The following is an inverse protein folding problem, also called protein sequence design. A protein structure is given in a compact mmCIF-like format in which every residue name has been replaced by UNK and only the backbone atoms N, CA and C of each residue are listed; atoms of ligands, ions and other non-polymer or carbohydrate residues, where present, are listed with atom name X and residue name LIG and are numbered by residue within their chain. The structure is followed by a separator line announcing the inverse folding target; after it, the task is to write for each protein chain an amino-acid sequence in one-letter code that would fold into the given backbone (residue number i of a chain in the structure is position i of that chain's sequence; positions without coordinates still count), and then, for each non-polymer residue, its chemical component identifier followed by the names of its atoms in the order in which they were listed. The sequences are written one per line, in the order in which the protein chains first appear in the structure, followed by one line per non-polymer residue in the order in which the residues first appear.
data_IF_222632603919
#
_entry.id   IF_222632603919
#
_cell.length_a   1.000
_cell.length_b   1.000
_cell.length_c   1.000
_cell.angle_alpha   90.00
_cell.angle_beta   90.00
_cell.angle_gamma   90.00
#
_symmetry.space_group_name_H-M   'P 1'
#
loop_
_entity.id
_entity.type
_entity.pdbx_description
1 polymer ?
#
# COMPACT_ATOMS: atom_id res chain seq x y z
N UNK A 1 -54.36 -21.32 -55.48
CA UNK A 1 -54.19 -22.55 -54.35
C UNK A 1 -52.84 -22.92 -54.30
N UNK A 2 -51.91 -21.86 -53.28
CA UNK A 2 -50.98 -22.32 -53.19
C UNK A 2 -51.11 -23.79 -52.09
N UNK A 3 -50.45 -24.54 -52.18
CA UNK A 3 -50.05 -25.87 -51.25
C UNK A 3 -49.70 -25.52 -49.88
N UNK A 4 -50.35 -25.98 -48.64
CA UNK A 4 -49.89 -25.12 -47.09
C UNK A 4 -48.77 -26.43 -46.68
N UNK A 5 -48.41 -27.33 -47.72
CA UNK A 5 -47.30 -27.87 -47.10
C UNK A 5 -45.61 -27.63 -48.06
N UNK A 6 -45.54 -26.41 -48.39
CA UNK A 6 -44.81 -25.84 -49.17
C UNK A 6 -44.35 -25.18 -47.90
N UNK A 7 -44.72 -24.23 -47.35
CA UNK A 7 -44.55 -23.27 -46.32
C UNK A 7 -44.12 -23.81 -45.18
N UNK A 8 -43.83 -24.80 -44.89
CA UNK A 8 -43.93 -25.71 -43.18
C UNK A 8 -42.04 -26.19 -42.86
N UNK A 9 -41.85 -26.33 -45.13
CA UNK A 9 -40.21 -26.69 -44.61
C UNK A 9 -38.88 -25.40 -44.62
N UNK A 10 -39.86 -24.44 -44.84
CA UNK A 10 -38.67 -23.41 -45.04
C UNK A 10 -38.73 -22.28 -43.61
N UNK A 11 -39.53 -22.76 -43.15
CA UNK A 11 -39.64 -22.00 -41.41
C UNK A 11 -38.90 -22.66 -40.39
N UNK A 12 -38.69 -24.24 -40.70
CA UNK A 12 -37.57 -25.45 -39.92
C UNK A 12 -36.34 -25.02 -40.35
N UNK A 13 -35.56 -24.51 -41.00
CA UNK A 13 -34.29 -24.75 -41.55
C UNK A 13 -34.11 -23.44 -40.92
N UNK A 14 -34.29 -22.31 -40.12
CA UNK A 14 -33.91 -21.20 -40.04
C UNK A 14 -33.73 -20.80 -38.18
N UNK A 15 -33.82 -21.34 -37.36
CA UNK A 15 -33.84 -21.71 -36.14
C UNK A 15 -32.58 -22.89 -35.70
N UNK A 16 -31.33 -23.30 -36.49
CA UNK A 16 -30.58 -22.90 -35.94
C UNK A 16 -29.54 -21.98 -35.28
N UNK A 17 -30.29 -21.97 -33.91
CA UNK A 17 -29.37 -20.92 -33.05
C UNK A 17 -28.37 -21.53 -33.55
N UNK A 18 -26.95 -20.26 -33.65
CA UNK A 18 -25.84 -20.36 -33.63
C UNK A 18 -25.47 -20.68 -31.90
N UNK A 19 -25.28 -21.37 -31.62
CA UNK A 19 -24.39 -21.91 -30.04
C UNK A 19 -23.53 -21.41 -30.22
N UNK A 20 -23.25 -20.02 -30.48
CA UNK A 20 -22.39 -19.51 -29.76
C UNK A 20 -21.80 -19.93 -28.55
N UNK A 21 -20.89 -21.01 -28.35
CA UNK A 21 -20.07 -21.78 -27.15
C UNK A 21 -19.15 -20.55 -26.97
N UNK A 22 -19.15 -19.54 -26.52
CA UNK A 22 -18.50 -19.42 -25.23
C UNK A 22 -17.67 -20.25 -24.69
N UNK A 23 -17.36 -21.20 -25.01
CA UNK A 23 -16.20 -21.73 -24.25
C UNK A 23 -15.05 -20.93 -23.94
N UNK A 24 -15.20 -20.77 -22.86
CA UNK A 24 -13.86 -20.44 -21.52
C UNK A 24 -12.98 -21.88 -21.88
N UNK A 25 -12.28 -22.61 -22.75
CA UNK A 25 -11.72 -23.60 -22.62
C UNK A 25 -10.32 -23.30 -22.25
N UNK A 26 -10.35 -21.57 -21.33
CA UNK A 26 -8.92 -21.73 -20.73
C UNK A 26 -8.45 -22.49 -19.61
N UNK A 27 -7.74 -22.74 -19.47
CA UNK A 27 -6.86 -23.44 -17.72
C UNK A 27 -6.58 -22.68 -16.80
N UNK A 28 -7.27 -22.83 -15.73
CA UNK A 28 -7.33 -22.07 -14.97
C UNK A 28 -6.74 -22.78 -13.24
N UNK A 29 -5.62 -21.49 -13.26
CA UNK A 29 -5.35 -22.04 -11.48
C UNK A 29 -5.60 -20.48 -10.23
N UNK A 30 -5.05 -21.35 -9.30
CA UNK A 30 -5.79 -20.12 -8.29
C UNK A 30 -4.33 -20.47 -7.13
N UNK A 31 -4.43 -19.40 -6.18
CA UNK A 31 -3.07 -19.70 -4.78
C UNK A 31 -3.69 -18.58 -4.04
N UNK A 32 -3.81 -18.51 -2.65
CA UNK A 32 -4.31 -18.32 -1.21
C UNK A 32 -3.61 -18.15 -0.17
N UNK A 33 -3.60 -17.02 0.11
CA UNK A 33 -2.94 -16.71 1.43
C UNK A 33 -4.07 -16.17 2.25
N UNK A 34 -3.93 -16.90 3.70
CA UNK A 34 -5.53 -16.70 4.63
C UNK A 34 -4.36 -15.81 5.97
N UNK A 35 -3.28 -15.71 5.81
CA UNK A 35 -2.50 -14.57 6.59
C UNK A 35 -3.52 -13.55 6.72
N UNK A 36 -3.74 -12.95 8.06
CA UNK A 36 -4.37 -11.88 8.73
C UNK A 36 -3.68 -10.94 8.90
N UNK A 37 -4.36 -9.69 8.19
CA UNK A 37 -3.06 -8.00 8.80
C UNK A 37 -4.47 -7.65 9.46
N UNK A 38 -3.77 -7.21 10.99
CA UNK A 38 -4.91 -6.38 11.68
C UNK A 38 -4.47 -4.89 12.20
N UNK A 39 -5.07 -4.29 12.56
CA UNK A 39 -5.13 -3.05 12.94
C UNK A 39 -5.59 -2.99 14.57
N UNK A 40 -4.42 -2.42 15.28
CA UNK A 40 -4.97 -2.84 16.70
C UNK A 40 -6.09 -0.92 17.03
N UNK A 41 -6.50 -1.21 17.05
CA UNK A 41 -7.99 -0.06 17.20
C UNK A 41 -7.32 0.58 18.52
N UNK A 42 -6.44 0.50 19.55
CA UNK A 42 -5.88 1.37 20.60
C UNK A 42 -5.15 2.02 20.15
N UNK A 43 -3.70 1.59 19.24
CA UNK A 43 -2.66 1.99 19.46
C UNK A 43 -1.93 2.52 17.70
N UNK A 44 -3.33 2.20 16.52
CA UNK A 44 -3.10 1.96 15.46
C UNK A 44 -1.87 1.34 15.04
N UNK A 45 -1.36 0.34 15.42
CA UNK A 45 -0.23 -0.80 15.13
C UNK A 45 -0.52 -1.63 14.42
N UNK A 46 0.21 -2.29 13.50
CA UNK A 46 -0.21 -3.15 12.35
C UNK A 46 0.38 -4.52 12.74
N UNK A 47 -0.61 -6.11 12.85
CA UNK A 47 0.38 -6.66 13.03
C UNK A 47 -0.20 -8.47 11.92
N UNK A 48 0.35 -9.15 11.55
CA UNK A 48 2.03 -9.09 11.64
C UNK A 48 2.46 -7.57 10.66
N UNK A 49 3.48 -7.21 11.51
CA UNK A 49 4.08 -6.20 10.38
C UNK A 49 5.36 -6.86 9.30
N UNK A 50 5.36 -6.35 8.00
CA UNK A 50 6.44 -6.98 7.15
C UNK A 50 7.86 -5.88 7.76
N UNK A 51 9.03 -7.33 7.98
CA UNK A 51 10.24 -7.48 8.33
C UNK A 51 10.94 -7.79 7.68
N UNK A 52 12.34 -7.00 7.24
CA UNK A 52 12.69 -5.95 7.75
C UNK A 52 11.52 -4.64 7.54
N UNK A 53 11.47 -3.48 8.01
CA UNK A 53 10.40 -1.98 7.59
C UNK A 53 11.45 -1.48 6.59
N UNK A 54 12.30 -2.09 5.10
CA UNK A 54 12.86 -1.42 4.38
C UNK A 54 12.76 -1.61 3.24
N UNK A 55 12.99 -0.78 2.24
CA UNK A 55 12.43 -0.90 0.58
C UNK A 55 12.51 -1.84 -0.12
N UNK A 56 12.15 -2.55 -0.60
CA UNK A 56 12.08 -3.58 -1.52
C UNK A 56 11.99 -4.95 -0.25
N UNK A 57 11.53 -5.13 0.72
CA UNK A 57 11.48 -6.11 1.68
C UNK A 57 10.22 -6.71 1.34
N UNK A 58 10.45 -7.78 0.62
CA UNK A 58 8.94 -8.57 0.43
C UNK A 58 7.83 -9.15 1.95
N UNK A 59 6.86 -8.69 1.56
CA UNK A 59 5.73 -8.99 2.62
C UNK A 59 5.02 -10.39 2.41
N UNK A 60 4.75 -10.46 0.93
CA UNK A 60 4.29 -12.09 1.16
C UNK A 60 4.12 -12.08 -0.66
N UNK A 61 4.38 -13.67 -1.02
CA UNK A 61 4.74 -13.93 -2.13
C UNK A 61 3.55 -15.10 -2.39
N UNK A 62 2.72 -14.93 -3.32
CA UNK A 62 1.78 -15.99 -3.89
C UNK A 62 2.10 -16.49 -5.29
N UNK A 63 2.21 -17.85 -5.50
CA UNK A 63 2.96 -18.77 -6.77
C UNK A 63 1.70 -20.05 -7.13
N UNK A 64 1.52 -19.12 -8.45
CA UNK A 64 0.29 -19.92 -9.09
C UNK A 64 1.10 -21.36 -10.40
N UNK A 65 1.19 -22.17 -10.33
CA UNK A 65 1.68 -22.88 -11.80
C UNK A 65 0.26 -23.06 -12.51
N UNK A 66 0.59 -22.83 -13.76
CA UNK A 66 -0.23 -22.47 -15.42
C UNK A 66 0.63 -23.17 -16.38
N UNK A 67 -0.57 -24.43 -16.43
CA UNK A 67 -0.21 -25.42 -17.85
C UNK A 67 -0.60 -24.11 -19.23
N UNK A 68 0.22 -23.88 -20.39
CA UNK A 68 -0.14 -23.24 -21.38
C UNK A 68 -0.11 -24.24 -22.66
N UNK A 69 -1.44 -25.00 -22.95
CA UNK A 69 -1.25 -25.93 -24.01
C UNK A 69 -1.64 -25.24 -25.25
N UNK A 70 -1.71 -24.42 -25.99
CA UNK A 70 -1.59 -23.56 -27.15
C UNK A 70 -1.28 -22.19 -26.72
N UNK A 71 -0.10 -21.72 -27.38
CA UNK A 71 0.34 -20.50 -27.07
C UNK A 71 -0.05 -19.60 -28.46
N UNK A 72 -0.55 -20.17 -29.33
CA UNK A 72 -0.65 -18.95 -30.38
C UNK A 72 -2.00 -18.46 -30.28
N UNK A 73 -2.21 -16.77 -29.95
CA UNK A 73 -3.45 -16.35 -29.84
C UNK A 73 -3.74 -16.31 -28.37
N UNK A 74 -2.91 -16.80 -27.48
CA UNK A 74 -3.43 -16.65 -25.99
C UNK A 74 -2.33 -16.01 -24.90
N UNK A 75 -3.67 -15.02 -24.37
CA UNK A 75 -2.72 -14.17 -22.89
C UNK A 75 -2.91 -15.40 -21.61
N UNK A 76 -2.48 -14.61 -20.70
CA UNK A 76 -2.79 -15.05 -19.32
C UNK A 76 -3.60 -13.70 -18.89
N UNK A 77 -4.79 -13.64 -18.45
CA UNK A 77 -5.13 -13.11 -17.17
C UNK A 77 -4.72 -12.99 -16.02
N UNK A 78 -3.81 -12.77 -15.55
CA UNK A 78 -3.14 -12.88 -14.00
C UNK A 78 -3.98 -11.36 -13.31
N UNK A 79 -4.30 -11.89 -11.59
CA UNK A 79 -5.23 -10.91 -10.75
C UNK A 79 -4.45 -11.42 -9.17
N UNK A 80 -3.49 -10.74 -8.91
CA UNK A 80 -3.53 -10.70 -7.32
C UNK A 80 -4.07 -10.00 -7.09
N UNK A 81 -4.82 -10.05 -5.66
CA UNK A 81 -5.47 -9.44 -4.98
C UNK A 81 -5.08 -9.73 -3.24
N UNK A 82 -5.25 -9.00 -2.44
CA UNK A 82 -4.69 -8.76 -1.53
C UNK A 82 -5.08 -7.63 -0.18
N UNK A 83 -5.53 -7.95 0.97
CA UNK A 83 -5.27 -6.99 1.78
C UNK A 83 -4.01 -6.05 1.68
N UNK A 84 -3.96 -4.83 1.97
CA UNK A 84 -2.78 -4.00 2.31
C UNK A 84 -2.60 -3.49 3.46
N UNK A 85 -2.03 -2.90 4.45
CA UNK A 85 -2.23 -2.29 5.51
C UNK A 85 -1.09 -1.47 5.90
N UNK A 86 -1.41 0.17 5.83
CA UNK A 86 0.05 0.98 6.03
C UNK A 86 -0.39 1.71 7.36
N UNK A 87 0.76 1.83 7.99
CA UNK A 87 1.12 2.57 9.13
C UNK A 87 1.71 3.51 8.97
N UNK A 88 1.59 4.62 9.60
CA UNK A 88 2.77 6.42 9.37
C UNK A 88 2.40 6.78 10.93
N UNK A 89 3.06 6.95 11.65
CA UNK A 89 3.00 7.57 12.69
C UNK A 89 4.44 9.11 12.46
N UNK A 90 3.56 9.92 12.70
CA UNK A 90 4.29 11.55 12.43
C UNK A 90 4.41 12.42 14.02
N UNK A 91 5.60 12.64 14.02
CA UNK A 91 5.75 13.45 15.19
C UNK A 91 6.64 14.59 15.30
N UNK A 92 5.74 15.88 15.81
CA UNK A 92 6.65 17.04 15.73
C UNK A 92 6.43 17.74 17.23
N UNK A 93 7.41 18.37 17.39
CA UNK A 93 7.35 19.15 18.72
C UNK A 93 8.24 20.38 18.67
N UNK A 94 8.56 20.96 19.63
CA UNK A 94 9.69 22.03 20.24
C UNK A 94 11.03 21.79 19.24
N UNK A 95 11.48 20.49 19.48
CA UNK A 95 12.74 20.23 18.59
C UNK A 95 12.87 19.93 16.80
N UNK A 96 11.30 19.43 16.75
CA UNK A 96 11.26 18.99 15.41
C UNK A 96 10.19 19.77 15.06
N UNK A 97 10.63 20.56 13.93
CA UNK A 97 9.46 21.44 13.63
C UNK A 97 9.42 20.84 12.01
N UNK A 98 9.89 19.90 11.59
CA UNK A 98 9.11 19.31 10.56
C UNK A 98 9.41 17.59 10.75
N UNK A 99 8.08 17.04 10.11
CA UNK A 99 8.17 15.53 10.15
C UNK A 99 7.92 15.07 8.66
N UNK A 100 8.06 13.83 8.53
CA UNK A 100 7.73 12.96 7.24
C UNK A 100 7.88 11.42 8.08
N UNK A 101 6.85 10.77 7.02
CA UNK A 101 6.61 9.83 6.62
C UNK A 101 6.22 9.05 5.73
N UNK A 102 6.49 7.70 5.00
CA UNK A 102 6.28 7.45 3.60
C UNK A 102 6.32 6.09 3.64
N UNK A 103 4.90 5.23 3.40
CA UNK A 103 5.33 3.73 3.19
C UNK A 103 4.11 3.74 1.77
N UNK A 104 4.54 2.62 1.44
CA UNK A 104 3.32 1.95 0.08
C UNK A 104 3.97 0.29 0.30
N UNK A 105 2.84 -0.33 -0.04
CA UNK A 105 3.20 -1.72 -0.89
C UNK A 105 3.07 -1.76 -2.33
N UNK A 106 4.04 -2.42 -3.09
CA UNK A 106 3.69 -2.15 -4.47
C UNK A 106 3.51 -4.19 -4.91
N UNK A 107 3.25 -4.53 -6.12
CA UNK A 107 3.27 -5.71 -6.40
C UNK A 107 3.46 -5.96 -7.37
N UNK A 108 4.40 -6.90 -7.88
CA UNK A 108 5.10 -6.85 -9.15
C UNK A 108 5.00 -8.78 -9.34
N UNK A 109 4.23 -8.55 -11.07
CA UNK A 109 4.45 -9.89 -11.18
C UNK A 109 5.40 -10.37 -12.01
N UNK A 110 5.44 -11.55 -11.80
CA UNK A 110 7.09 -12.29 -12.89
C UNK A 110 6.40 -14.00 -13.19
N UNK A 111 6.85 -14.21 -14.36
CA UNK A 111 6.59 -15.27 -14.50
C UNK A 111 7.72 -16.27 -15.01
N UNK A 112 8.03 -17.17 -14.12
CA UNK A 112 8.94 -18.34 -14.44
C UNK A 112 8.81 -19.54 -15.59
N UNK A 113 9.65 -19.89 -16.31
CA UNK A 113 9.45 -21.43 -16.98
C UNK A 113 9.77 -22.01 -16.01
N UNK A 114 9.16 -23.90 -15.57
CA UNK A 114 8.91 -24.69 -15.19
C UNK A 114 10.53 -25.27 -14.72
N UNK A 115 10.78 -25.15 -13.63
CA UNK A 115 12.27 -25.23 -13.26
C UNK A 115 13.39 -24.23 -13.52
N UNK A 116 12.66 -22.77 -14.00
CA UNK A 116 14.01 -21.88 -14.08
C UNK A 116 13.93 -20.97 -12.70
N UNK A 117 14.88 -20.55 -12.23
CA UNK A 117 14.67 -19.34 -11.50
C UNK A 117 15.43 -18.18 -11.88
N UNK A 118 15.03 -17.57 -13.34
CA UNK A 118 15.18 -16.69 -14.02
C UNK A 118 14.05 -16.39 -14.57
N UNK A 119 13.45 -15.26 -14.30
CA UNK A 119 12.19 -14.79 -14.90
C UNK A 119 11.87 -14.24 -16.37
N UNK A 120 11.07 -14.56 -17.02
CA UNK A 120 10.81 -14.05 -18.14
C UNK A 120 11.08 -12.80 -18.30
N UNK A 121 11.53 -11.87 -19.09
CA UNK A 121 11.30 -10.17 -19.63
C UNK A 121 10.15 -10.16 -21.01
N UNK A 122 9.54 -8.89 -20.28
CA UNK A 122 9.41 -8.71 -21.97
C UNK A 122 7.66 -9.29 -21.96
N UNK A 123 7.35 -10.83 -21.13
CA UNK A 123 5.93 -10.87 -21.26
C UNK A 123 4.80 -10.70 -20.58
N UNK A 124 5.02 -9.68 -19.21
CA UNK A 124 3.99 -9.33 -18.19
C UNK A 124 4.14 -7.79 -18.81
N UNK A 125 2.30 -7.50 -19.13
CA UNK A 125 2.12 -6.41 -19.13
C UNK A 125 0.94 -5.90 -18.41
N UNK A 126 0.84 -4.49 -18.02
CA UNK A 126 0.76 -3.95 -17.21
C UNK A 126 1.76 -3.96 -15.76
N UNK A 127 1.27 -2.50 -15.50
CA UNK A 127 2.03 -2.00 -14.07
C UNK A 127 3.43 -1.00 -14.83
N UNK A 128 4.39 -1.03 -14.39
CA UNK A 128 5.83 -0.03 -15.05
C UNK A 128 6.40 -1.32 -15.89
N UNK A 129 8.03 -1.03 -15.91
CA UNK A 129 9.05 -2.15 -16.91
C UNK A 129 9.01 -3.55 -16.55
N UNK A 130 9.20 -3.14 -14.76
CA UNK A 130 9.26 -4.82 -14.07
C UNK A 130 8.31 -5.21 -13.89
N UNK A 131 7.13 -4.87 -13.99
CA UNK A 131 6.05 -5.45 -14.07
C UNK A 131 5.12 -5.43 -12.68
N UNK A 132 4.95 -4.06 -12.52
CA UNK A 132 5.17 -3.94 -10.79
C UNK A 132 3.84 -2.97 -10.42
N UNK A 133 3.26 -2.93 -9.90
CA UNK A 133 2.27 -2.08 -9.27
C UNK A 133 2.03 -1.53 -8.07
N UNK A 134 2.16 0.38 -7.72
CA UNK A 134 1.57 0.35 -6.64
C UNK A 134 -0.13 0.25 -6.11
N UNK A 135 -0.04 -0.43 -5.00
CA UNK A 135 -1.68 -0.82 -4.38
C UNK A 135 -1.84 0.18 -3.54
N UNK A 136 -0.98 0.70 -2.33
CA UNK A 136 -0.85 1.46 -1.65
C UNK A 136 0.01 1.91 -0.96
N UNK A 137 -0.05 3.71 -1.11
CA UNK A 137 0.97 4.60 -1.07
C UNK A 137 0.19 5.75 -0.29
N UNK A 138 0.80 5.86 0.80
CA UNK A 138 0.90 6.89 2.06
C UNK A 138 2.16 8.18 1.94
N UNK A 139 2.36 9.16 1.56
CA UNK A 139 3.09 10.09 2.10
C UNK A 139 2.53 10.99 2.97
N UNK A 140 3.22 11.03 4.41
CA UNK A 140 2.81 12.54 5.13
C UNK A 140 3.92 13.46 5.45
N UNK A 141 3.53 14.91 5.30
CA UNK A 141 4.00 15.24 6.21
C UNK A 141 3.73 17.09 6.79
N UNK A 142 3.88 16.80 8.18
CA UNK A 142 3.99 17.87 8.92
C UNK A 142 5.24 18.86 9.01
N UNK A 143 4.82 20.16 8.60
CA UNK A 143 5.76 21.33 8.68
C UNK A 143 5.25 22.08 9.03
N UNK A 144 5.80 22.94 10.09
CA UNK A 144 5.13 23.71 11.51
C UNK A 144 6.07 24.70 11.34
N UNK A 145 4.92 26.45 10.91
CA UNK A 145 4.86 27.20 12.10
C UNK A 145 3.47 27.04 12.85
N UNK A 146 2.91 25.60 13.04
CA UNK A 146 1.88 25.12 13.49
C UNK A 146 1.98 25.51 15.18
N UNK A 147 2.91 25.47 15.95
CA UNK A 147 3.51 25.95 17.05
C UNK A 147 3.05 27.52 17.65
N UNK A 148 3.66 28.46 16.34
CA UNK A 148 3.08 29.67 16.23
C UNK A 148 1.79 30.07 16.07
N UNK A 149 0.70 28.62 15.97
CA UNK A 149 -0.64 29.09 16.07
C UNK A 149 -1.00 28.39 17.37
N UNK A 150 -0.33 27.70 18.17
CA UNK A 150 -0.47 26.72 19.58
C UNK A 150 -0.14 27.90 20.51
N UNK A 151 -1.45 28.71 20.54
CA UNK A 151 -0.73 29.87 21.59
C UNK A 151 -0.73 28.96 22.69
N UNK A 152 -1.31 27.99 23.46
CA UNK A 152 -1.25 27.63 24.26
C UNK A 152 0.18 26.75 24.74
N UNK A 153 0.91 26.65 23.84
CA UNK A 153 2.43 25.97 23.98
C UNK A 153 3.39 26.64 24.46
N UNK A 154 3.15 28.27 25.09
CA UNK A 154 4.06 29.06 25.42
C UNK A 154 4.21 28.44 26.95
N UNK A 155 5.73 28.81 26.96
CA UNK A 155 6.47 28.20 28.33
C UNK A 155 5.87 28.74 29.56
N UNK A 156 5.54 28.01 30.77
CA UNK A 156 4.64 28.18 31.80
C UNK A 156 5.54 28.70 33.02
N UNK A 157 5.51 30.35 34.03
CA UNK A 157 6.48 30.06 34.39
C UNK A 157 6.05 29.00 35.67
N UNK A 158 7.56 28.45 36.31
CA UNK A 158 7.61 27.79 36.99
C UNK A 158 7.24 28.32 38.31
N UNK A 159 6.55 27.80 39.62
CA UNK A 159 5.84 28.16 40.66
C UNK A 159 5.79 27.74 41.76
N UNK A 160 6.60 27.87 42.84
CA UNK A 160 6.84 27.33 43.95
C UNK A 160 5.59 27.88 44.69
N UNK A 161 5.42 27.44 46.32
CA UNK A 161 4.96 28.06 47.01
C UNK A 161 4.91 29.85 47.43
N UNK A 162 5.80 30.10 46.68
CA UNK A 162 5.92 31.88 47.18
C UNK A 162 5.80 32.60 45.70
N UNK A 163 5.57 32.01 44.65
CA UNK A 163 5.57 32.53 43.60
C UNK A 163 6.64 32.38 42.42
N UNK A 164 6.67 32.67 41.51
CA UNK A 164 7.27 32.67 40.19
C UNK A 164 8.40 32.01 40.84
N UNK A 165 9.87 31.34 40.40
CA UNK A 165 10.81 30.72 40.59
C UNK A 165 11.64 31.53 39.85
N UNK A 166 12.72 32.63 40.39
CA UNK A 166 14.09 32.90 39.96
C UNK A 166 14.75 32.75 39.28
N UNK A 167 15.75 33.12 38.02
CA UNK A 167 17.04 32.38 37.96
C UNK A 167 17.76 33.83 37.38
N UNK A 168 18.99 33.09 37.00
CA UNK A 168 20.25 34.21 36.45
C UNK A 168 20.61 33.12 35.45
N UNK A 169 20.69 32.54 35.27
CA UNK A 169 20.85 31.30 34.13
C UNK A 169 19.99 29.93 34.29
N UNK A 170 20.17 29.14 33.88
CA UNK A 170 19.55 27.74 33.92
C UNK A 170 19.82 26.69 34.60
N UNK A 171 20.83 26.75 34.91
CA UNK A 171 21.73 26.23 36.58
C UNK A 171 20.22 26.72 37.84
N UNK A 172 19.54 27.29 37.47
CA UNK A 172 19.05 27.92 38.99
C UNK A 172 17.89 27.41 39.09
N UNK A 173 17.00 27.03 37.60
CA UNK A 173 15.72 26.22 38.02
C UNK A 173 15.93 24.72 38.19
N UNK A 174 14.69 24.44 39.06
CA UNK A 174 14.61 23.28 39.57
C UNK A 174 14.43 22.34 38.42
N UNK A 175 14.78 21.12 38.09
CA UNK A 175 14.31 20.30 36.99
C UNK A 175 13.05 19.79 37.36
N UNK A 176 12.29 19.53 36.31
CA UNK A 176 10.54 19.15 36.39
C UNK A 176 10.59 17.99 36.03
N UNK A 177 10.37 16.57 36.53
CA UNK A 177 10.54 15.34 35.65
C UNK A 177 9.82 15.34 33.93
N UNK A 178 9.88 15.27 33.27
CA UNK A 178 9.27 14.77 32.20
C UNK A 178 9.12 16.45 31.45
N UNK A 179 9.88 17.50 31.74
CA UNK A 179 9.93 18.44 30.70
C UNK A 179 11.30 19.36 31.01
N UNK A 180 11.30 19.97 30.03
CA UNK A 180 12.37 20.99 29.61
C UNK A 180 12.36 22.49 30.34
N UNK A 181 13.32 22.24 31.55
CA UNK A 181 12.89 23.57 32.45
C UNK A 181 13.95 24.77 32.05
N UNK A 182 13.88 26.07 31.97
CA UNK A 182 15.29 27.26 31.31
C UNK A 182 14.77 28.11 32.22
N UNK A 183 16.12 29.14 32.52
CA UNK A 183 15.83 30.94 32.72
C UNK A 183 15.42 31.32 31.51
N UNK A 184 14.19 32.17 31.63
CA UNK A 184 13.76 33.51 30.74
C UNK A 184 14.21 34.48 31.29
N UNK A 185 15.81 35.42 31.16
CA UNK A 185 16.16 35.72 31.49
C UNK A 185 16.76 37.37 30.40
N UNK A 186 15.74 38.14 29.66
CA UNK A 186 16.22 38.62 28.83
C UNK A 186 16.95 40.19 29.16
N UNK A 187 17.04 40.45 30.34
CA UNK A 187 17.55 41.67 31.27
C UNK A 187 19.11 41.42 31.33
N UNK A 188 19.52 39.92 31.42
CA UNK A 188 20.51 39.51 31.85
C UNK A 188 21.27 39.81 33.37
N UNK A 189 20.16 40.17 34.29
CA UNK A 189 20.39 40.73 35.00
C UNK A 189 20.56 39.58 36.19
N UNK A 190 21.33 39.93 37.78
CA UNK A 190 21.26 38.85 38.56
C UNK A 190 19.95 38.69 39.40
N UNK A 191 18.81 37.20 39.10
CA UNK A 191 17.71 36.82 39.34
C UNK A 191 16.74 37.37 39.20
N UNK A 192 17.04 38.30 37.86
CA UNK A 192 16.24 38.99 36.88
C UNK A 192 15.11 38.01 35.70
N UNK A 193 15.06 37.01 35.63
CA UNK A 193 14.72 36.09 35.25
C UNK A 193 13.64 35.28 35.81
N UNK A 194 13.11 34.83 34.86
CA UNK A 194 12.03 33.85 35.53
C UNK A 194 12.51 32.40 34.97
N UNK A 195 12.06 31.20 35.62
CA UNK A 195 12.10 29.73 35.36
C UNK A 195 11.22 29.39 34.73
N UNK A 196 11.21 29.10 33.21
CA UNK A 196 10.04 28.83 32.59
C UNK A 196 10.05 27.14 32.00
N UNK A 197 9.16 26.40 31.79
CA UNK A 197 8.94 24.70 31.36
C UNK A 197 7.73 24.67 30.16
N UNK A 198 8.36 24.04 29.33
CA UNK A 198 7.08 23.98 28.49
C UNK A 198 6.47 22.26 29.00
N UNK A 199 5.16 22.56 28.85
CA UNK A 199 4.89 21.19 29.74
C UNK A 199 4.87 20.08 28.64
N UNK A 200 5.17 19.17 28.90
CA UNK A 200 5.69 17.38 28.07
C UNK A 200 4.09 17.42 27.05
N UNK A 201 3.63 18.22 26.98
CA UNK A 201 2.52 17.50 25.86
C UNK A 201 2.17 18.51 25.01
N UNK A 202 3.22 19.41 24.46
CA UNK A 202 3.63 20.02 23.60
C UNK A 202 4.41 19.28 22.31
N UNK A 203 3.31 18.55 21.79
CA UNK A 203 3.38 17.63 20.65
C UNK A 203 2.10 17.56 19.59
N UNK A 204 2.34 17.55 18.62
CA UNK A 204 0.88 16.88 17.30
C UNK A 204 2.36 16.05 16.83
N UNK A 205 1.22 14.59 17.42
CA UNK A 205 1.73 13.91 16.60
C UNK A 205 0.29 13.41 15.87
N UNK A 206 0.52 12.49 14.77
CA UNK A 206 -0.07 12.01 13.47
C UNK A 206 -0.40 11.08 13.39
N UNK A 207 -1.03 9.60 14.08
CA UNK A 207 -0.75 8.19 13.82
C UNK A 207 -1.95 8.25 13.06
N UNK A 208 -1.85 7.49 11.54
CA UNK A 208 -2.56 6.97 10.74
C UNK A 208 -2.36 5.48 10.37
N UNK A 209 -3.62 4.82 10.35
CA UNK A 209 -3.34 3.42 9.68
C UNK A 209 -4.91 3.13 8.82
N UNK A 210 -4.19 2.47 8.16
CA UNK A 210 -5.48 1.88 6.82
C UNK A 210 -5.58 0.65 6.40
N UNK A 211 -6.23 -0.41 6.33
CA UNK A 211 -6.72 -1.37 5.92
C UNK A 211 -7.73 -1.49 4.44
N UNK A 212 -7.04 -1.58 3.32
CA UNK A 212 -8.44 -1.74 2.09
C UNK A 212 -7.16 -3.19 1.11
N UNK A 213 -8.45 -3.37 0.86
CA UNK A 213 -8.45 -4.58 -0.63
C UNK A 213 -7.97 -4.40 -2.20
N UNK A 214 -7.30 -4.75 -2.38
CA UNK A 214 -6.36 -3.87 -3.66
C UNK A 214 -6.70 -5.13 -4.97
N UNK A 215 -6.86 -4.86 -5.72
CA UNK A 215 -6.81 -5.93 -6.72
C UNK A 215 -6.07 -4.95 -8.49
N UNK A 216 -5.49 -6.19 -9.83
CA UNK A 216 -5.26 -5.07 -10.73
C UNK A 216 -4.80 -6.80 -11.35
N UNK A 217 -5.58 -6.43 -12.92
CA UNK A 217 -5.35 -7.36 -13.82
C UNK A 217 -3.80 -6.89 -14.55
N UNK A 218 -2.82 -7.95 -14.21
CA UNK A 218 -1.80 -7.81 -15.83
C UNK A 218 -2.27 -8.91 -16.60
N UNK A 219 -1.81 -8.74 -18.08
CA UNK A 219 -1.65 -9.49 -19.10
C UNK A 219 -0.67 -9.83 -19.43
N UNK A 220 0.21 -11.49 -19.31
CA UNK A 220 0.67 -12.04 -19.59
C UNK A 220 0.68 -13.18 -21.20
N UNK A 221 1.83 -12.59 -21.75
CA UNK A 221 1.84 -13.29 -23.18
C UNK A 221 3.14 -14.60 -23.42
N UNK A 222 2.92 -15.75 -22.48
CA UNK A 222 3.81 -17.01 -22.87
C UNK A 222 3.88 -16.89 -23.90
N UNK A 223 5.88 -17.03 -24.18
CA UNK A 223 6.48 -17.36 -25.27
C UNK A 223 6.02 -18.65 -26.49
N UNK A 224 6.00 -19.50 -25.31
CA UNK A 224 5.80 -20.94 -26.52
C UNK A 224 4.55 -21.69 -25.12
N UNK A 225 4.34 -23.22 -25.45
CA UNK A 225 3.38 -23.81 -25.01
C UNK A 225 4.80 -24.43 -24.05
N UNK A 226 3.97 -24.93 -22.63
CA UNK A 226 5.09 -25.23 -21.13
C UNK A 226 4.19 -24.65 -19.96
N UNK A 227 4.33 -25.34 -18.59
CA UNK A 227 4.29 -25.31 -17.92
C UNK A 227 5.16 -23.63 -17.39
N UNK A 228 4.17 -22.87 -16.60
CA UNK A 228 4.95 -21.63 -16.21
C UNK A 228 4.48 -21.94 -14.44
N UNK A 229 5.14 -20.93 -13.66
CA UNK A 229 4.78 -20.21 -12.35
C UNK A 229 5.19 -19.17 -12.64
N UNK A 230 3.66 -18.20 -12.37
CA UNK A 230 3.37 -17.04 -12.26
C UNK A 230 3.49 -16.65 -10.58
N UNK A 231 4.25 -15.53 -10.32
CA UNK A 231 4.20 -15.23 -8.73
C UNK A 231 3.60 -13.64 -8.96
N UNK A 232 3.27 -13.75 -7.88
CA UNK A 232 3.09 -12.16 -7.28
C UNK A 232 3.88 -11.71 -6.26
N UNK A 233 4.88 -10.85 -6.46
CA UNK A 233 5.12 -10.51 -4.82
C UNK A 233 4.62 -9.25 -4.35
N UNK A 234 4.36 -8.97 -3.38
CA UNK A 234 4.36 -7.93 -2.50
C UNK A 234 5.47 -7.19 -1.41
N UNK A 235 6.05 -6.66 -2.22
CA UNK A 235 6.80 -5.52 -1.16
C UNK A 235 6.81 -4.20 -0.46
N UNK A 236 7.64 -3.90 0.29
CA UNK A 236 7.32 -2.57 0.96
C UNK A 236 8.27 -1.55 -0.03
N UNK A 237 7.86 -0.18 -0.36
CA UNK A 237 8.30 0.99 -1.09
C UNK A 237 7.78 2.27 -0.41
N UNK A 238 8.45 3.17 -0.56
CA UNK A 238 8.76 4.72 0.03
C UNK A 238 9.33 4.62 1.58
N UNK A 239 9.47 3.48 2.02
CA UNK A 239 9.65 3.25 3.74
C UNK A 239 10.60 4.93 4.26
N UNK A 240 10.79 5.62 3.76
CA UNK A 240 11.04 7.18 4.38
C UNK A 240 10.80 7.56 5.26
N UNK A 241 11.47 7.95 6.43
CA UNK A 241 11.32 8.94 7.76
C UNK A 241 12.26 9.98 7.67
N UNK A 242 11.77 10.54 8.24
CA UNK A 242 12.52 11.99 8.83
C UNK A 242 11.88 12.57 10.34
N UNK A 243 12.86 13.70 11.20
CA UNK A 243 12.62 13.59 12.74
C UNK A 243 12.01 12.18 13.38
N UNK A 244 10.84 12.87 14.44
CA UNK A 244 10.27 11.48 15.14
C UNK A 244 8.69 11.05 14.17
N UNK A 245 9.23 10.60 13.41
CA UNK A 245 8.52 9.45 12.41
C UNK A 245 8.89 8.03 12.46
N UNK A 246 7.48 7.19 12.35
CA UNK A 246 7.81 6.08 12.53
C UNK A 246 6.84 4.95 11.50
N UNK A 247 7.01 4.02 10.50
CA UNK A 247 6.38 3.21 9.79
C UNK A 247 5.85 1.98 9.52
N UNK A 248 5.62 1.16 9.12
CA UNK A 248 5.11 -0.09 9.00
C UNK A 248 4.17 -0.40 8.50
N UNK A 249 4.08 -1.33 7.35
CA UNK A 249 3.09 -2.37 6.57
C UNK A 249 2.65 -3.52 7.01
N UNK A 250 1.69 -4.19 6.16
CA UNK A 250 1.23 -5.32 6.24
C UNK A 250 0.64 -5.71 5.05
N UNK A 251 0.84 -7.41 4.79
CA UNK A 251 -0.51 -7.72 4.24
C UNK A 251 -1.06 -8.89 4.79
N UNK A 252 -2.43 -8.70 4.39
CA UNK A 252 -3.50 -9.99 4.80
C UNK A 252 -3.74 -11.02 3.81
N UNK A 253 -5.03 -11.50 4.07
CA UNK A 253 -5.68 -12.15 3.12
C UNK A 253 -5.46 -12.23 1.38
N UNK A 254 -5.05 -12.62 0.96
CA UNK A 254 -4.90 -12.80 -0.49
C UNK A 254 -5.15 -13.41 -1.71
N UNK A 255 -5.58 -13.74 -3.18
CA UNK A 255 -5.38 -14.46 -4.03
C UNK A 255 -4.89 -14.08 -4.85
N UNK A 256 -3.83 -15.30 -5.50
CA UNK A 256 -3.30 -14.41 -7.14
C UNK A 256 -4.36 -15.67 -8.07
N UNK A 257 -5.09 -15.12 -9.04
CA UNK A 257 -5.61 -16.09 -10.28
C UNK A 257 -4.61 -15.74 -11.46
N UNK A 258 -4.95 -17.35 -12.07
CA UNK A 258 -4.43 -17.16 -13.52
C UNK A 258 -5.67 -17.64 -14.30
N UNK A 259 -5.84 -16.91 -15.32
CA UNK A 259 -6.66 -17.68 -16.12
C UNK A 259 -6.32 -17.31 -17.98
N UNK A 260 -6.29 -18.55 -18.44
CA UNK A 260 -6.00 -18.62 -19.84
C UNK A 260 -7.04 -17.50 -20.98
N UNK A 261 -7.07 -16.93 -21.39
CA UNK A 261 -7.88 -16.03 -22.50
C UNK A 261 -7.37 -16.20 -23.82
N UNK A 262 -8.32 -16.50 -24.78
CA UNK A 262 -8.11 -16.52 -26.49
C UNK A 262 -7.98 -14.76 -26.69
N UNK A 263 -7.35 -14.41 -27.19
CA UNK A 263 -7.35 -13.18 -28.37
C UNK A 263 -8.02 -13.33 -29.52
N UNK A 264 -9.20 -13.27 -29.44
CA UNK A 264 -10.09 -12.87 -30.72
C UNK A 264 -9.60 -11.52 -31.88
N UNK A 265 -9.16 -12.21 -33.15
CA UNK A 265 -9.35 -11.21 -33.94
C UNK A 265 -10.06 -11.52 -34.57
N UNK A 266 -11.55 -10.74 -34.76
CA UNK A 266 -12.50 -10.47 -35.10
C UNK A 266 -12.56 -9.73 -36.40
N UNK A 267 -12.40 -10.65 -37.80
CA UNK A 267 -12.33 -9.85 -38.92
C UNK A 267 -13.77 -9.65 -39.79
N UNK A 268 -14.83 -9.42 -39.16
CA UNK A 268 -16.13 -9.26 -39.18
C UNK A 268 -16.16 -7.71 -39.61
N UNK A 269 -16.65 -7.72 -40.77
CA UNK A 269 -16.93 -5.93 -40.93
C UNK A 269 -18.62 -5.99 -40.41
N UNK A 270 -19.05 -5.06 -39.60
CA UNK A 270 -20.24 -4.57 -38.89
C UNK A 270 -21.40 -4.38 -40.40
N UNK A 271 -22.19 -5.06 -40.25
CA UNK A 271 -23.30 -5.34 -41.14
C UNK A 271 -24.12 -3.70 -41.04
N UNK A 272 -23.77 -2.48 -41.83
CA UNK A 272 -24.51 -1.42 -42.13
C UNK A 272 -26.01 -1.39 -42.20
#
# INVERSE_FOLDING_TARGET
MFSRNTLLVAVAALLVATSAFAQSSGNFSATTDNAVCTLNSSTGALAPGCTPTANGTACAVLSDPIKVSNANGLALLVTPSMVTGLFTDTKISSQFATANADAGVQVCVQVFPQGSTTPLTGVVFGGDSNGCVVYDQRFQQISSGLFTQIASCVPTAVTTATGPETCTTDADCAPITGETVFCNNPSAGTGTGTCEAFNSDCNFELILSTLSAHSYNYIVIPPATGTYNVTATWSLIGVNTTGQSSVAACTGPGTLTTTQVKQFTNSGVLPH
#
